data_IF_927634508801
#
_entry.id   IF_927634508801
#
_cell.length_a   1.000
_cell.length_b   1.000
_cell.length_c   1.000
_cell.angle_alpha   90.00
_cell.angle_beta   90.00
_cell.angle_gamma   90.00
#
_symmetry.space_group_name_H-M   'P 1'
#
loop_
_entity.id
_entity.type
_entity.pdbx_description
1 polymer ?
#
# COMPACT_ATOMS: atom_id res chain seq x y z
N UNK A 1 -82.55 -22.58 -43.74
CA UNK A 1 -82.41 -22.93 -42.17
C UNK A 1 -81.61 -23.67 -41.42
N UNK A 2 -80.26 -22.73 -41.12
CA UNK A 2 -79.70 -21.96 -40.06
C UNK A 2 -79.16 -23.04 -39.31
N UNK A 3 -78.12 -22.80 -39.28
CA UNK A 3 -76.82 -22.90 -38.04
C UNK A 3 -76.88 -24.03 -36.92
N UNK A 4 -76.22 -24.15 -35.68
CA UNK A 4 -74.63 -23.27 -35.29
C UNK A 4 -74.06 -24.94 -34.05
N UNK A 5 -72.46 -24.64 -34.85
CA UNK A 5 -71.45 -24.95 -33.78
C UNK A 5 -72.30 -25.39 -32.28
N UNK A 6 -70.57 -26.17 -31.90
CA UNK A 6 -69.37 -25.97 -30.57
C UNK A 6 -69.18 -27.14 -30.45
N UNK A 7 -67.97 -27.57 -29.97
CA UNK A 7 -66.89 -27.04 -29.58
C UNK A 7 -65.39 -28.00 -29.59
N UNK A 8 -64.05 -27.56 -29.75
CA UNK A 8 -63.06 -27.91 -29.64
C UNK A 8 -61.78 -27.07 -29.56
N UNK A 9 -61.96 -26.85 -28.09
CA UNK A 9 -60.89 -25.97 -27.21
C UNK A 9 -60.35 -26.25 -26.00
N UNK A 10 -59.39 -27.21 -26.25
CA UNK A 10 -58.44 -27.87 -25.22
C UNK A 10 -56.80 -28.97 -26.10
N UNK A 11 -57.01 -28.71 -26.52
CA UNK A 11 -55.36 -29.38 -27.24
C UNK A 11 -54.46 -28.20 -27.04
N UNK A 12 -55.28 -27.06 -27.65
CA UNK A 12 -53.57 -25.89 -28.27
C UNK A 12 -53.31 -25.09 -27.15
N UNK A 13 -53.33 -24.77 -25.76
CA UNK A 13 -52.71 -24.22 -24.67
C UNK A 13 -51.83 -25.16 -23.97
N UNK A 14 -51.89 -26.57 -23.58
CA UNK A 14 -50.79 -27.18 -22.93
C UNK A 14 -49.84 -27.06 -23.94
N UNK A 15 -49.62 -27.01 -25.05
CA UNK A 15 -48.10 -27.36 -25.92
C UNK A 15 -47.51 -25.75 -25.99
N UNK A 16 -48.29 -25.29 -25.43
CA UNK A 16 -47.52 -23.28 -25.79
C UNK A 16 -47.00 -23.16 -24.13
N UNK A 17 -47.65 -23.38 -23.43
CA UNK A 17 -47.20 -23.73 -21.62
C UNK A 17 -46.10 -24.29 -21.67
N UNK A 18 -45.77 -25.65 -22.05
CA UNK A 18 -44.66 -26.22 -22.53
C UNK A 18 -43.87 -25.81 -23.39
N UNK A 19 -44.02 -25.61 -24.34
CA UNK A 19 -42.73 -24.92 -24.78
C UNK A 19 -42.14 -23.44 -24.64
N UNK A 20 -43.08 -22.82 -23.67
CA UNK A 20 -42.27 -21.96 -22.83
C UNK A 20 -41.25 -22.24 -21.76
N UNK A 21 -41.84 -23.40 -21.23
CA UNK A 21 -40.94 -23.95 -19.87
C UNK A 21 -39.87 -24.09 -20.50
N UNK A 22 -39.44 -25.07 -21.84
CA UNK A 22 -38.40 -25.43 -21.89
C UNK A 22 -37.85 -24.40 -22.93
N UNK A 23 -38.41 -23.00 -23.28
CA UNK A 23 -37.45 -22.16 -23.27
C UNK A 23 -36.92 -21.54 -21.99
N UNK A 24 -37.43 -21.19 -21.20
CA UNK A 24 -36.87 -20.70 -19.66
C UNK A 24 -36.12 -21.54 -19.21
N UNK A 25 -36.03 -22.56 -19.35
CA UNK A 25 -35.13 -23.94 -19.02
C UNK A 25 -33.67 -23.93 -19.75
N UNK A 26 -34.30 -23.51 -21.01
CA UNK A 26 -32.78 -23.43 -22.19
C UNK A 26 -32.54 -21.93 -22.06
N UNK A 27 -32.11 -21.88 -21.14
CA UNK A 27 -31.32 -20.69 -20.58
C UNK A 27 -29.89 -20.58 -21.44
N UNK A 28 -29.71 -20.00 -22.77
CA UNK A 28 -28.23 -20.27 -23.15
C UNK A 28 -26.89 -20.17 -22.46
N UNK A 29 -26.43 -20.94 -21.86
CA UNK A 29 -24.79 -20.63 -21.08
C UNK A 29 -24.54 -20.28 -22.20
N UNK A 30 -24.47 -19.74 -23.71
CA UNK A 30 -24.16 -19.42 -24.47
C UNK A 30 -23.57 -17.53 -24.05
N UNK A 31 -21.82 -17.72 -23.84
CA UNK A 31 -21.16 -17.00 -24.82
C UNK A 31 -21.35 -15.76 -23.55
N UNK A 32 -21.03 -15.91 -21.88
CA UNK A 32 -20.30 -14.65 -21.48
C UNK A 32 -18.93 -13.71 -22.23
N UNK A 33 -19.51 -12.76 -22.78
CA UNK A 33 -18.21 -12.23 -24.00
C UNK A 33 -16.79 -12.35 -23.39
N UNK A 34 -16.25 -12.99 -23.78
CA UNK A 34 -14.61 -12.81 -23.26
C UNK A 34 -14.01 -12.43 -22.30
N UNK A 35 -14.12 -10.89 -22.70
CA UNK A 35 -14.04 -9.38 -21.67
C UNK A 35 -14.30 -10.35 -20.25
N UNK A 36 -15.82 -10.76 -19.82
CA UNK A 36 -16.12 -11.18 -18.74
C UNK A 36 -15.43 -12.13 -18.11
N UNK A 37 -14.87 -13.13 -18.77
CA UNK A 37 -14.14 -14.64 -18.08
C UNK A 37 -12.65 -14.02 -18.47
N UNK A 38 -12.21 -12.58 -18.44
CA UNK A 38 -11.04 -11.91 -18.26
C UNK A 38 -10.91 -11.11 -17.10
N UNK A 39 -12.09 -10.55 -16.64
CA UNK A 39 -12.47 -9.45 -15.69
C UNK A 39 -12.75 -10.30 -14.28
N UNK A 40 -13.72 -11.54 -14.45
CA UNK A 40 -13.26 -12.50 -12.90
C UNK A 40 -12.31 -13.15 -12.96
N UNK A 41 -11.34 -13.31 -13.87
CA UNK A 41 -10.32 -14.08 -13.64
C UNK A 41 -9.71 -13.67 -12.90
N UNK A 42 -9.16 -11.98 -13.49
CA UNK A 42 -8.44 -11.25 -12.63
C UNK A 42 -8.86 -10.79 -11.17
N UNK A 43 -10.24 -10.27 -11.00
CA UNK A 43 -10.93 -9.95 -10.12
C UNK A 43 -10.95 -11.30 -8.74
N UNK A 44 -10.80 -12.68 -8.99
CA UNK A 44 -10.48 -13.07 -8.55
C UNK A 44 -8.94 -13.90 -8.02
N UNK A 45 -8.03 -13.57 -8.73
CA UNK A 45 -6.51 -13.23 -8.38
C UNK A 45 -6.05 -12.40 -7.80
N UNK A 46 -6.73 -11.51 -8.04
CA UNK A 46 -6.33 -10.21 -6.97
C UNK A 46 -7.58 -10.27 -5.65
N UNK A 47 -8.06 -10.68 -5.38
CA UNK A 47 -8.78 -11.17 -4.45
C UNK A 47 -7.88 -12.18 -3.08
N UNK A 48 -7.58 -13.27 -4.27
CA UNK A 48 -6.97 -14.17 -3.33
C UNK A 48 -5.32 -13.37 -2.85
N UNK A 49 -4.54 -12.69 -3.71
CA UNK A 49 -3.19 -11.81 -3.44
C UNK A 49 -3.48 -10.91 -2.66
N UNK A 50 -4.57 -10.16 -2.13
CA UNK A 50 -5.21 -9.16 -1.64
C UNK A 50 -5.26 -10.13 -0.14
N UNK A 51 -6.00 -11.21 -0.10
CA UNK A 51 -5.65 -12.12 1.40
C UNK A 51 -4.74 -12.42 2.00
N UNK A 52 -3.97 -13.10 1.13
CA UNK A 52 -2.41 -13.23 1.34
C UNK A 52 -2.25 -12.52 1.67
N UNK A 53 -1.66 -11.15 1.51
CA UNK A 53 -0.95 -9.68 1.65
C UNK A 53 -1.74 -9.49 3.14
N UNK A 54 -2.90 -9.31 3.58
CA UNK A 54 -3.36 -9.02 5.09
C UNK A 54 -3.05 -9.74 5.52
N UNK A 55 -3.28 -11.25 5.47
CA UNK A 55 -3.05 -12.23 6.17
C UNK A 55 -1.19 -12.13 6.68
N UNK A 56 -0.13 -12.16 5.82
CA UNK A 56 0.87 -11.64 5.79
C UNK A 56 1.44 -10.43 6.96
N UNK A 57 0.95 -9.88 6.44
CA UNK A 57 0.98 -8.16 7.24
C UNK A 57 1.01 -8.37 8.83
N UNK A 58 -0.32 -9.45 8.70
CA UNK A 58 -0.41 -9.45 10.43
C UNK A 58 0.49 -10.43 10.70
N UNK A 59 1.06 -11.78 10.34
CA UNK A 59 1.83 -12.56 10.27
C UNK A 59 3.43 -11.80 10.91
N UNK A 60 3.57 -11.01 10.10
CA UNK A 60 5.11 -10.11 10.42
C UNK A 60 4.48 -9.15 11.41
N UNK A 61 3.71 -8.66 11.77
CA UNK A 61 3.63 -7.41 13.39
C UNK A 61 3.51 -8.50 14.52
N UNK A 62 2.45 -10.25 14.27
CA UNK A 62 2.64 -10.61 15.51
C UNK A 62 3.98 -11.46 15.86
N UNK A 63 4.57 -11.55 14.62
CA UNK A 63 6.16 -12.67 14.73
C UNK A 63 6.95 -11.73 15.30
N UNK A 64 7.10 -10.47 14.96
CA UNK A 64 8.04 -9.25 15.54
C UNK A 64 7.66 -8.94 16.95
N UNK A 65 6.42 -8.48 17.46
CA UNK A 65 6.15 -8.56 19.13
C UNK A 65 6.69 -9.68 19.70
N UNK A 66 6.56 -10.99 19.35
CA UNK A 66 7.37 -12.15 19.80
C UNK A 66 8.63 -12.65 19.90
N UNK A 67 9.22 -11.77 18.92
CA UNK A 67 10.86 -11.41 19.44
C UNK A 67 11.12 -10.18 20.12
N UNK A 68 10.36 -9.07 19.99
CA UNK A 68 10.90 -7.79 21.34
C UNK A 68 10.65 -8.60 22.50
N UNK A 69 9.54 -9.37 22.66
CA UNK A 69 9.06 -9.85 24.27
C UNK A 69 10.09 -10.98 24.51
N UNK A 70 10.71 -11.99 23.70
CA UNK A 70 11.82 -12.67 23.90
C UNK A 70 12.74 -11.80 23.82
N UNK A 71 13.46 -11.10 23.21
CA UNK A 71 14.42 -10.01 23.42
C UNK A 71 14.56 -9.68 24.71
N UNK A 72 13.35 -8.82 25.15
CA UNK A 72 13.07 -8.63 26.94
C UNK A 72 13.40 -9.31 27.71
N UNK A 73 13.21 -10.80 27.86
CA UNK A 73 13.31 -12.06 28.65
C UNK A 73 14.34 -12.22 28.67
N UNK A 74 14.94 -11.94 27.60
CA UNK A 74 16.73 -12.11 27.65
C UNK A 74 17.55 -11.32 28.35
N UNK A 75 17.31 -10.34 27.82
CA UNK A 75 17.77 -8.85 28.67
C UNK A 75 18.11 -9.00 30.39
N UNK A 76 16.64 -9.59 30.90
CA UNK A 76 16.05 -9.53 31.86
C UNK A 76 17.05 -10.68 32.65
N UNK A 77 17.15 -11.55 31.73
CA UNK A 77 18.18 -12.88 32.67
C UNK A 77 17.25 -13.93 32.62
N UNK A 78 15.73 -13.65 32.40
CA UNK A 78 14.79 -14.54 32.60
C UNK A 78 15.34 -15.89 32.11
N UNK A 79 15.39 -15.73 30.63
CA UNK A 79 16.14 -17.09 30.07
C UNK A 79 17.61 -17.55 29.47
N UNK A 80 18.21 -18.33 29.33
CA UNK A 80 19.06 -18.55 29.37
C UNK A 80 19.41 -18.76 27.35
N UNK A 81 20.81 -18.03 27.33
CA UNK A 81 21.40 -17.72 25.87
C UNK A 81 20.82 -19.02 24.77
N UNK A 82 21.36 -20.16 25.16
CA UNK A 82 20.98 -21.12 23.99
C UNK A 82 19.49 -21.30 23.71
N UNK A 83 18.79 -21.17 24.99
CA UNK A 83 17.38 -20.98 25.01
C UNK A 83 16.79 -20.24 23.93
N UNK A 84 17.12 -18.83 23.91
CA UNK A 84 17.32 -17.23 23.27
C UNK A 84 17.18 -17.45 21.40
N UNK A 85 18.23 -18.16 21.48
CA UNK A 85 19.53 -18.73 20.02
C UNK A 85 18.16 -19.34 19.12
N UNK A 86 17.52 -20.55 19.94
CA UNK A 86 16.78 -21.47 18.97
C UNK A 86 15.69 -21.13 18.91
N UNK A 87 14.86 -20.16 19.89
CA UNK A 87 13.61 -19.99 19.65
C UNK A 87 13.65 -18.09 19.01
N UNK A 88 14.94 -17.74 19.00
CA UNK A 88 15.02 -16.24 17.62
C UNK A 88 15.33 -17.24 16.59
N UNK A 89 15.92 -18.26 16.14
CA UNK A 89 15.83 -18.57 14.94
C UNK A 89 14.95 -19.13 14.12
N UNK A 90 14.01 -19.99 15.13
CA UNK A 90 12.79 -20.49 14.70
C UNK A 90 11.72 -19.28 14.16
N UNK A 91 11.41 -18.53 15.28
CA UNK A 91 10.81 -17.07 14.97
C UNK A 91 11.57 -16.51 13.92
N UNK A 92 12.50 -15.91 13.37
CA UNK A 92 13.33 -15.78 12.20
C UNK A 92 12.93 -16.34 11.07
N UNK A 93 12.77 -17.34 10.98
CA UNK A 93 12.38 -18.60 9.84
C UNK A 93 10.57 -17.84 9.53
N UNK A 94 9.82 -18.37 10.67
CA UNK A 94 8.60 -17.83 10.03
C UNK A 94 8.58 -16.29 9.45
N UNK A 95 9.24 -15.78 10.79
CA UNK A 95 9.54 -14.29 9.78
C UNK A 95 9.46 -14.49 8.16
N UNK A 96 10.86 -14.68 8.26
CA UNK A 96 11.56 -14.52 6.51
C UNK A 96 10.51 -15.16 5.47
N UNK A 97 9.82 -16.63 5.94
CA UNK A 97 8.47 -16.99 4.99
C UNK A 97 7.37 -16.16 4.92
N UNK A 98 7.23 -15.41 5.78
CA UNK A 98 6.21 -14.28 5.57
C UNK A 98 6.48 -12.70 5.23
N UNK A 99 7.95 -12.68 5.14
CA UNK A 99 8.25 -11.40 4.06
C UNK A 99 8.12 -12.09 2.87
N UNK A 100 9.37 -13.06 2.37
CA UNK A 100 9.19 -13.80 0.82
C UNK A 100 7.89 -13.91 0.32
N UNK A 101 6.62 -14.13 1.00
CA UNK A 101 5.46 -14.00 0.70
C UNK A 101 4.59 -13.13 0.49
N UNK A 102 4.72 -12.22 1.41
CA UNK A 102 4.81 -10.46 0.69
C UNK A 102 5.41 -9.60 -0.29
N UNK A 103 6.63 -10.32 -0.38
CA UNK A 103 7.54 -9.72 -2.06
C UNK A 103 6.59 -9.88 -2.80
N UNK A 104 6.64 -11.10 -2.65
CA UNK A 104 5.88 -12.07 -3.77
C UNK A 104 4.89 -11.38 -4.58
N UNK A 105 3.54 -11.65 -3.34
CA UNK A 105 2.02 -10.97 -3.64
C UNK A 105 2.42 -9.43 -3.71
N UNK A 106 2.81 -8.88 -3.49
CA UNK A 106 3.34 -7.57 -4.49
C UNK A 106 3.80 -7.46 -5.56
N UNK A 107 4.80 -7.87 -5.94
CA UNK A 107 4.76 -8.11 -7.62
C UNK A 107 4.14 -8.47 -8.23
N UNK A 108 3.13 -9.45 -7.71
CA UNK A 108 2.03 -10.14 -8.60
C UNK A 108 1.13 -9.33 -8.73
N UNK A 109 0.81 -8.26 -7.34
CA UNK A 109 -0.32 -7.20 -7.67
C UNK A 109 0.39 -5.94 -8.58
N UNK A 110 1.63 -5.95 -8.91
CA UNK A 110 2.16 -4.77 -10.02
C UNK A 110 1.83 -5.57 -11.54
N UNK A 111 1.61 -7.11 -11.57
CA UNK A 111 1.74 -7.14 -12.74
C UNK A 111 -0.06 -7.33 -13.07
N UNK A 112 -0.57 -7.61 -11.99
CA UNK A 112 -1.76 -7.60 -12.10
C UNK A 112 -2.75 -5.88 -12.39
N UNK A 113 -2.34 -4.93 -11.37
CA UNK A 113 -2.42 -3.73 -11.80
C UNK A 113 -1.77 -2.95 -13.25
N UNK A 114 -0.73 -3.81 -14.14
CA UNK A 114 -0.40 -3.44 -15.12
C UNK A 114 -1.53 -4.29 -16.27
N UNK A 115 -1.46 -5.65 -15.98
CA UNK A 115 -2.67 -6.13 -16.59
C UNK A 115 -3.82 -5.16 -16.58
N UNK A 116 -4.58 -5.10 -15.50
CA UNK A 116 -5.94 -4.51 -15.41
C UNK A 116 -5.87 -3.18 -16.13
N UNK A 117 -4.63 -1.92 -16.09
CA UNK A 117 -4.89 -0.91 -17.21
C UNK A 117 -4.90 -1.46 -18.21
N UNK A 118 -4.30 -2.49 -18.65
CA UNK A 118 -4.30 -2.39 -20.21
C UNK A 118 -5.86 -2.57 -20.56
N UNK A 119 -6.48 -4.01 -19.90
CA UNK A 119 -7.86 -4.08 -20.20
C UNK A 119 -8.59 -3.20 -19.77
N UNK A 120 -8.42 -2.10 -19.33
CA UNK A 120 -9.13 -1.00 -18.53
C UNK A 120 -9.06 0.04 -20.20
N UNK A 121 -7.59 0.48 -20.42
CA UNK A 121 -7.34 1.11 -21.31
C UNK A 121 -8.09 0.61 -23.24
N UNK A 122 -8.21 -0.89 -23.01
CA UNK A 122 -9.08 -1.56 -24.02
C UNK A 122 -10.40 -1.37 -24.22
N UNK A 123 -10.79 -1.35 -22.98
CA UNK A 123 -12.48 -1.19 -22.68
C UNK A 123 -13.04 0.30 -22.92
N UNK A 124 -12.32 1.25 -22.11
CA UNK A 124 -12.47 2.43 -22.40
C UNK A 124 -12.60 2.57 -24.13
N UNK A 125 -11.57 2.70 -25.11
CA UNK A 125 -11.29 2.42 -26.29
C UNK A 125 -12.78 1.87 -27.17
N UNK A 126 -13.16 0.90 -26.20
CA UNK A 126 -14.26 -0.26 -27.23
C UNK A 126 -15.49 0.87 -26.93
N UNK A 127 -15.48 0.99 -25.61
CA UNK A 127 -16.67 1.66 -25.17
C UNK A 127 -17.02 2.91 -26.04
N UNK A 128 -15.53 4.28 -26.36
CA UNK A 128 -15.77 4.99 -26.79
C UNK A 128 -16.31 5.10 -28.36
N UNK A 129 -16.02 3.95 -28.81
CA UNK A 129 -15.59 3.65 -30.19
C UNK A 129 -17.87 3.43 -30.58
N UNK A 130 -18.10 1.97 -29.31
CA UNK A 130 -19.64 1.98 -29.24
C UNK A 130 -20.06 3.06 -28.92
N UNK A 131 -20.18 4.45 -27.93
CA UNK A 131 -20.86 5.46 -27.88
C UNK A 131 -20.70 6.64 -28.67
N UNK A 132 -19.47 6.40 -29.91
CA UNK A 132 -19.70 7.18 -30.85
C UNK A 132 -20.30 6.76 -32.19
N UNK A 133 -20.52 5.68 -32.50
CA UNK A 133 -21.23 4.71 -33.33
C UNK A 133 -23.09 5.56 -32.98
N UNK A 134 -23.24 5.13 -31.59
CA UNK A 134 -24.66 5.18 -31.10
C UNK A 134 -25.09 6.38 -30.50
N UNK A 135 -24.70 7.53 -30.49
CA UNK A 135 -24.94 8.51 -30.64
C UNK A 135 -25.98 9.00 -31.61
N UNK A 136 -26.32 8.43 -32.34
CA UNK A 136 -27.62 8.53 -33.42
C UNK A 136 -28.87 7.55 -32.90
N UNK A 137 -28.68 7.33 -32.21
CA UNK A 137 -29.96 6.85 -31.30
C UNK A 137 -30.53 7.42 -29.90
N UNK A 138 -31.36 8.26 -29.72
CA UNK A 138 -31.73 8.21 -28.80
C UNK A 138 -31.26 7.30 -27.12
N UNK A 139 -31.81 7.62 -25.89
CA UNK A 139 -31.90 7.09 -24.77
C UNK A 139 -30.80 6.12 -24.59
N UNK A 140 -30.42 6.30 -23.49
CA UNK A 140 -29.25 4.94 -22.88
C UNK A 140 -29.57 5.51 -21.55
N UNK A 141 -30.32 5.00 -20.87
CA UNK A 141 -30.74 4.91 -18.90
C UNK A 141 -29.46 5.38 -18.33
N UNK A 142 -28.94 6.47 -17.37
CA UNK A 142 -28.41 6.41 -16.07
C UNK A 142 -28.09 4.53 -15.72
N UNK A 143 -28.84 4.20 -15.40
CA UNK A 143 -29.00 2.95 -14.72
C UNK A 143 -27.69 1.89 -15.21
N UNK A 144 -27.53 2.18 -16.99
CA UNK A 144 -26.82 0.93 -17.89
C UNK A 144 -25.19 1.63 -17.64
N UNK A 145 -24.91 2.63 -16.63
CA UNK A 145 -23.70 3.10 -17.02
C UNK A 145 -23.08 2.65 -15.59
N UNK A 146 -23.55 2.72 -14.66
CA UNK A 146 -22.78 2.14 -13.59
C UNK A 146 -22.67 0.27 -13.99
N UNK A 147 -23.43 -0.45 -14.61
CA UNK A 147 -23.03 -1.82 -14.98
C UNK A 147 -22.17 -2.01 -16.60
N UNK A 148 -21.09 -0.63 -16.71
CA UNK A 148 -19.96 -0.84 -17.25
C UNK A 148 -18.64 -1.50 -17.47
N UNK A 149 -18.38 -2.61 -17.77
CA UNK A 149 -16.97 -3.46 -17.48
C UNK A 149 -15.80 -1.93 -16.73
N UNK A 150 -16.01 -0.71 -18.07
CA UNK A 150 -14.64 -0.05 -17.03
C UNK A 150 -14.83 0.65 -15.78
N UNK A 151 -16.62 0.38 -15.15
CA UNK A 151 -16.31 0.93 -13.78
C UNK A 151 -15.82 -0.48 -12.43
N UNK A 152 -16.02 -1.60 -13.05
CA UNK A 152 -14.99 -2.80 -12.31
C UNK A 152 -13.91 -2.69 -12.39
N UNK A 153 -12.79 -2.38 -13.96
CA UNK A 153 -11.54 -2.20 -13.76
C UNK A 153 -11.13 -1.07 -12.93
N UNK A 154 -11.98 0.00 -12.80
CA UNK A 154 -11.29 0.75 -11.60
C UNK A 154 -11.63 0.40 -10.20
N UNK A 155 -12.69 -0.13 -10.15
CA UNK A 155 -12.51 -0.88 -8.57
C UNK A 155 -11.44 -1.27 -7.93
N UNK A 156 -11.04 -2.51 -9.31
CA UNK A 156 -10.06 -3.24 -9.40
C UNK A 156 -8.77 -2.79 -8.85
N UNK A 157 -8.31 -1.86 -9.94
CA UNK A 157 -7.43 -0.74 -9.53
C UNK A 157 -7.26 0.12 -8.42
N UNK A 158 -8.49 0.49 -7.68
CA UNK A 158 -8.44 1.10 -6.39
C UNK A 158 -8.18 0.24 -5.25
N UNK A 159 -8.49 -1.03 -5.33
CA UNK A 159 -8.29 -2.10 -4.26
C UNK A 159 -6.40 -2.56 -4.72
N UNK A 160 -6.27 -2.85 -5.72
CA UNK A 160 -4.72 -3.22 -6.03
C UNK A 160 -3.95 -1.76 -5.08
N UNK A 161 -4.20 -0.58 -5.41
CA UNK A 161 -3.12 0.71 -5.30
C UNK A 161 -3.58 0.79 -3.58
N UNK A 162 -4.58 0.62 -3.19
CA UNK A 162 -5.03 0.69 -1.83
C UNK A 162 -4.16 -0.60 -1.38
N UNK A 163 -4.25 -1.57 -1.51
CA UNK A 163 -3.23 -2.57 -0.93
C UNK A 163 -1.56 -2.76 -1.11
N UNK A 164 -1.38 -1.95 -2.16
CA UNK A 164 0.41 -2.05 -2.74
C UNK A 164 0.72 -0.29 -1.47
N UNK A 165 -0.19 0.41 -1.02
CA UNK A 165 -0.46 1.24 0.24
C UNK A 165 -0.42 1.38 1.51
N UNK A 166 -0.71 -0.22 1.06
CA UNK A 166 -1.63 -0.63 3.02
C UNK A 166 0.32 -0.31 3.93
N UNK A 167 1.19 -0.74 3.09
CA UNK A 167 2.45 -0.15 4.22
C UNK A 167 3.19 0.96 3.94
N UNK A 168 3.61 1.55 5.06
CA UNK A 168 4.29 2.82 5.06
C UNK A 168 6.00 2.50 4.51
N UNK A 169 5.98 3.64 4.41
CA UNK A 169 7.70 3.27 3.22
C UNK A 169 8.76 3.28 4.65
N UNK A 170 8.12 3.37 5.52
CA UNK A 170 9.31 3.05 6.48
C UNK A 170 9.08 1.76 7.49
N UNK A 171 7.85 1.20 7.38
CA UNK A 171 7.63 0.02 7.10
C UNK A 171 8.29 -1.19 6.47
N UNK A 172 8.11 -0.74 5.25
CA UNK A 172 8.61 -1.43 3.94
C UNK A 172 9.73 -1.34 4.37
N UNK A 173 10.80 -0.39 4.25
CA UNK A 173 12.06 -0.82 4.82
C UNK A 173 12.49 -1.85 5.68
N UNK A 174 11.67 -1.27 6.79
CA UNK A 174 12.14 -2.50 7.84
C UNK A 174 11.86 -4.11 7.95
N UNK A 175 10.97 -4.57 7.06
CA UNK A 175 10.79 -5.60 6.43
C UNK A 175 12.50 -5.70 5.31
N UNK A 176 12.33 -4.96 4.39
CA UNK A 176 13.39 -5.22 3.74
C UNK A 176 14.91 -5.57 4.50
N UNK A 177 15.39 -4.89 5.34
CA UNK A 177 15.98 -4.72 6.23
C UNK A 177 16.57 -6.21 6.99
N UNK A 178 14.93 -6.42 7.49
CA UNK A 178 14.95 -7.44 8.47
C UNK A 178 15.31 -8.81 7.67
N UNK A 179 14.36 -9.26 6.34
CA UNK A 179 14.50 -10.55 5.54
C UNK A 179 15.97 -10.40 4.92
N UNK A 180 16.83 -8.89 4.67
CA UNK A 180 18.47 -9.59 4.17
C UNK A 180 19.22 -9.46 5.37
N UNK A 181 18.87 -9.25 6.62
CA UNK A 181 19.51 -9.85 8.08
C UNK A 181 19.55 -10.95 8.30
N UNK A 182 18.10 -11.49 8.24
CA UNK A 182 18.09 -12.87 8.34
C UNK A 182 18.46 -13.91 7.60
N UNK A 183 18.60 -13.46 6.19
CA UNK A 183 19.06 -14.34 4.99
C UNK A 183 20.50 -13.96 5.23
N UNK A 184 20.88 -13.65 5.70
CA UNK A 184 22.78 -13.66 5.80
C UNK A 184 22.95 -14.37 6.64
N UNK A 185 22.32 -14.62 8.27
CA UNK A 185 22.85 -15.31 8.95
C UNK A 185 22.69 -16.79 8.98
N UNK A 186 21.84 -17.15 7.72
CA UNK A 186 21.78 -18.93 7.37
C UNK A 186 22.83 -19.31 6.28
N UNK A 187 23.64 -20.22 6.73
CA UNK A 187 23.94 -21.24 5.39
C UNK A 187 22.59 -21.81 4.92
N UNK A 188 22.48 -20.93 3.81
CA UNK A 188 20.83 -21.73 2.85
C UNK A 188 22.01 -22.25 1.44
N UNK A 189 22.61 -23.63 1.14
CA UNK A 189 23.01 -24.09 -0.02
C UNK A 189 21.70 -24.31 -0.53
N UNK A 190 20.70 -25.04 -0.36
CA UNK A 190 19.57 -25.97 -0.94
C UNK A 190 18.71 -24.79 -1.59
N UNK A 191 18.34 -23.13 -0.71
CA UNK A 191 17.50 -21.99 -1.12
C UNK A 191 18.10 -21.08 -2.26
N UNK A 192 19.62 -21.30 -2.35
CA UNK A 192 20.12 -20.23 -3.25
C UNK A 192 19.73 -19.26 -4.30
N UNK A 193 18.86 -20.25 -5.25
CA UNK A 193 17.96 -19.42 -6.22
C UNK A 193 16.66 -18.86 -5.88
N UNK A 194 16.28 -19.40 -4.84
CA UNK A 194 15.05 -18.30 -4.52
C UNK A 194 15.74 -17.33 -3.55
N UNK A 195 16.66 -17.21 -2.86
CA UNK A 195 16.62 -16.11 -2.04
C UNK A 195 17.12 -15.28 -2.98
N UNK A 196 17.91 -15.90 -4.39
CA UNK A 196 18.40 -14.85 -5.41
C UNK A 196 17.33 -13.92 -6.03
N UNK A 197 16.14 -14.71 -6.26
CA UNK A 197 15.34 -13.86 -6.94
C UNK A 197 14.30 -12.87 -5.64
N UNK A 198 14.61 -13.58 -4.42
CA UNK A 198 13.95 -12.25 -3.67
C UNK A 198 15.09 -11.02 -3.22
N UNK A 199 16.45 -11.41 -3.33
CA UNK A 199 17.14 -10.28 -3.13
C UNK A 199 17.09 -9.43 -5.04
N UNK A 200 16.73 -9.82 -5.84
CA UNK A 200 16.84 -8.83 -6.82
C UNK A 200 15.46 -8.55 -6.95
N UNK A 201 14.52 -8.99 -6.13
CA UNK A 201 13.26 -8.20 -5.54
C UNK A 201 13.06 -7.08 -4.76
N UNK A 202 13.83 -7.12 -3.44
CA UNK A 202 14.63 -6.30 -2.46
C UNK A 202 14.82 -5.28 -3.04
N UNK A 203 16.31 -5.39 -3.67
CA UNK A 203 16.82 -4.32 -4.99
C UNK A 203 15.86 -3.25 -5.39
N UNK A 204 14.85 -4.14 -6.27
CA UNK A 204 14.09 -3.23 -7.11
C UNK A 204 13.18 -2.31 -6.63
N UNK A 205 12.73 -2.69 -5.09
CA UNK A 205 11.88 -2.55 -4.09
C UNK A 205 13.03 -1.28 -3.27
N UNK A 206 14.15 -1.46 -3.24
CA UNK A 206 14.76 -0.10 -2.71
C UNK A 206 15.39 0.75 -3.66
N UNK A 207 15.48 0.55 -4.95
CA UNK A 207 15.57 1.74 -5.72
C UNK A 207 14.50 2.63 -5.87
N UNK A 208 13.13 2.02 -5.69
CA UNK A 208 11.85 2.55 -6.18
C UNK A 208 11.84 3.08 -4.35
N UNK A 209 12.16 2.82 -3.10
CA UNK A 209 12.13 3.38 -1.95
C UNK A 209 13.12 4.79 -2.15
N UNK A 210 14.35 4.33 -2.55
CA UNK A 210 15.35 5.10 -2.48
C UNK A 210 14.90 6.94 -3.36
N UNK A 211 14.19 6.66 -4.71
CA UNK A 211 13.67 7.65 -5.22
C UNK A 211 12.40 8.48 -4.53
N UNK A 212 11.70 7.36 -3.94
CA UNK A 212 10.49 8.02 -2.99
C UNK A 212 10.94 9.23 -1.57
N UNK A 213 12.17 8.21 -1.36
CA UNK A 213 13.01 9.24 -0.29
C UNK A 213 13.69 10.26 -0.62
N UNK A 214 14.43 10.08 -1.92
CA UNK A 214 14.64 11.70 -2.29
C UNK A 214 13.62 12.61 -2.62
N UNK A 215 12.58 12.55 -2.89
CA UNK A 215 11.39 13.38 -2.53
C UNK A 215 10.92 13.74 -1.28
N UNK A 216 10.85 12.64 -0.45
CA UNK A 216 10.72 13.02 0.92
C UNK A 216 12.17 13.72 1.75
N UNK A 217 13.14 13.65 1.73
CA UNK A 217 14.19 14.28 1.90
C UNK A 217 14.31 15.10 1.50
N UNK A 218 14.12 15.86 0.48
CA UNK A 218 13.94 17.13 -0.29
C UNK A 218 12.97 18.12 0.83
N UNK A 219 11.90 17.59 0.92
CA UNK A 219 10.51 18.71 1.40
C UNK A 219 11.13 18.94 2.90
N UNK A 220 11.95 17.68 3.64
CA UNK A 220 12.05 18.01 4.80
C UNK A 220 13.40 19.00 4.93
N UNK A 221 14.18 18.91 4.33
CA UNK A 221 15.30 19.76 4.52
C UNK A 221 15.20 20.92 3.91
N UNK A 222 13.89 21.32 2.85
CA UNK A 222 13.16 23.07 3.13
C UNK A 222 12.64 23.28 4.28
N UNK A 223 11.86 22.31 4.88
CA UNK A 223 11.40 22.51 6.07
C UNK A 223 12.14 22.80 6.94
N UNK A 224 13.34 22.31 6.66
CA UNK A 224 14.75 22.64 7.94
C UNK A 224 14.91 23.67 7.72
N UNK A 225 15.45 24.52 6.64
CA UNK A 225 15.75 25.69 5.95
C UNK A 225 14.48 27.11 6.15
N UNK A 226 12.97 26.71 6.46
CA UNK A 226 11.91 27.67 6.60
C UNK A 226 12.31 27.66 8.16
N UNK A 227 12.67 26.50 9.20
CA UNK A 227 12.34 26.65 10.25
C UNK A 227 13.91 27.46 10.67
N UNK A 228 14.94 27.26 10.05
CA UNK A 228 16.55 28.16 10.79
C UNK A 228 16.38 29.29 10.18
N UNK A 229 15.65 29.68 9.44
CA UNK A 229 15.29 31.33 8.89
C UNK A 229 14.39 31.74 9.94
N UNK A 230 13.20 31.40 10.44
CA UNK A 230 12.21 31.49 11.45
C UNK A 230 13.18 31.60 12.61
N UNK A 231 13.76 30.93 13.14
CA UNK A 231 15.22 30.60 14.43
C UNK A 231 16.50 31.58 14.36
N UNK A 232 16.73 32.34 13.14
CA UNK A 232 17.81 33.40 13.35
C UNK A 232 16.96 34.33 13.31
N UNK A 233 15.81 35.01 12.78
CA UNK A 233 14.53 35.82 13.08
C UNK A 233 14.09 36.24 14.57
N UNK A 234 14.15 34.77 15.39
CA UNK A 234 14.04 34.79 16.63
C UNK A 234 15.09 35.25 17.47
N UNK A 235 16.29 34.98 16.86
CA UNK A 235 17.80 35.02 17.65
C UNK A 235 18.05 36.99 17.34
N UNK A 236 17.39 37.51 16.43
CA UNK A 236 17.54 38.80 16.45
C UNK A 236 16.52 39.35 16.80
N UNK A 237 15.50 39.35 16.86
CA UNK A 237 14.27 39.83 17.85
C UNK A 237 14.71 39.50 19.75
N UNK A 238 15.33 38.19 19.67
CA UNK A 238 16.00 38.22 21.36
C UNK A 238 16.67 39.22 21.28
N UNK A 239 17.94 39.41 20.60
CA UNK A 239 18.76 40.68 21.12
C UNK A 239 18.19 42.10 20.82
N UNK A 240 16.99 42.36 20.21
CA UNK A 240 16.40 43.74 20.24
C UNK A 240 15.99 43.82 21.45
N UNK A 241 15.56 42.62 22.00
CA UNK A 241 15.14 43.23 23.72
C UNK A 241 15.97 43.16 24.43
N UNK A 242 16.88 42.51 24.36
CA UNK A 242 17.89 43.05 25.38
C UNK A 242 18.51 44.19 25.14
N UNK A 243 18.77 44.61 23.99
CA UNK A 243 19.05 45.90 23.74
C UNK A 243 18.22 47.02 24.31
N UNK A 244 16.66 46.74 24.00
CA UNK A 244 15.91 47.65 24.60
C UNK A 244 15.28 47.91 25.89
N UNK A 245 15.76 46.33 26.54
CA UNK A 245 15.99 46.52 28.48
C UNK A 245 17.26 47.15 28.79
N UNK A 246 18.33 46.99 27.93
CA UNK A 246 19.61 47.86 28.26
C UNK A 246 19.50 49.42 27.98
N UNK A 247 18.69 49.97 27.21
CA UNK A 247 18.57 51.51 27.00
C UNK A 247 16.93 51.82 28.04
N UNK A 248 16.91 51.30 28.72
CA UNK A 248 15.76 51.17 29.59
C UNK A 248 14.49 51.40 29.02
N UNK A 249 13.93 51.33 27.77
CA UNK A 249 12.67 50.97 27.07
C UNK A 249 11.57 50.04 28.12
N UNK A 250 12.33 48.95 28.30
CA UNK A 250 11.66 47.97 29.01
C UNK A 250 11.91 48.24 30.43
N UNK A 251 10.74 47.21 31.29
CA UNK A 251 10.58 47.53 32.78
C UNK A 251 11.29 45.59 32.96
N UNK A 252 11.73 45.15 33.67
CA UNK A 252 12.26 43.91 34.42
C UNK A 252 10.69 42.90 33.75
N UNK A 253 9.75 43.26 34.57
CA UNK A 253 8.63 42.55 34.18
C UNK A 253 8.36 42.31 33.05
N UNK A 254 8.50 43.52 32.00
CA UNK A 254 8.26 42.91 30.27
C UNK A 254 9.23 42.68 29.83
N UNK A 255 10.61 42.21 30.23
CA UNK A 255 11.62 41.92 29.67
C UNK A 255 11.81 40.67 29.48
N UNK A 256 11.29 39.77 31.13
CA UNK A 256 11.09 38.62 31.60
C UNK A 256 10.24 38.02 31.01
N UNK A 257 8.84 38.62 30.84
CA UNK A 257 8.13 38.07 29.83
C UNK A 257 7.67 37.49 28.16
N UNK A 258 9.00 38.62 27.86
CA UNK A 258 8.73 39.00 26.50
C UNK A 258 10.32 37.82 26.38
N UNK A 259 11.39 37.44 26.68
CA UNK A 259 12.22 36.73 27.30
C UNK A 259 11.91 35.49 27.24
N UNK A 260 11.29 35.21 28.11
CA UNK A 260 10.65 33.86 28.42
C UNK A 260 9.89 33.20 26.96
N UNK A 261 8.96 34.24 26.44
CA UNK A 261 8.10 33.63 24.96
C UNK A 261 9.09 33.27 23.82
N UNK A 262 9.95 33.92 23.94
CA UNK A 262 10.76 34.21 22.86
C UNK A 262 11.98 33.20 22.68
N UNK A 263 12.50 32.51 24.25
CA UNK A 263 13.65 31.62 24.32
C UNK A 263 12.52 30.02 24.24
N UNK A 264 11.31 30.12 24.69
CA UNK A 264 10.87 29.22 24.13
C UNK A 264 10.20 29.00 23.13
N UNK A 265 10.26 30.01 22.62
CA UNK A 265 9.37 29.48 20.77
C UNK A 265 10.52 28.82 19.83
N UNK A 266 11.93 29.01 20.60
CA UNK A 266 13.26 29.11 19.78
C UNK A 266 13.88 28.21 20.41
N UNK A 267 13.51 27.59 21.14
CA UNK A 267 13.88 26.21 22.07
C UNK A 267 13.00 25.45 21.40
N UNK A 268 11.94 25.60 20.96
CA UNK A 268 10.91 24.62 19.93
C UNK A 268 10.93 24.37 18.70
N UNK A 269 11.53 25.40 17.65
CA UNK A 269 12.20 25.40 16.73
C UNK A 269 13.74 24.37 16.71
N UNK A 270 14.00 24.92 17.73
CA UNK A 270 15.74 24.04 17.46
C UNK A 270 15.43 22.75 17.60
N UNK A 271 14.53 22.32 18.85
CA UNK A 271 13.95 20.66 18.77
C UNK A 271 13.58 20.48 17.58
N UNK A 272 12.77 21.14 16.72
CA UNK A 272 11.55 20.59 15.21
C UNK A 272 12.77 20.01 14.39
N UNK A 273 14.16 21.14 14.21
CA UNK A 273 15.34 21.20 13.63
C UNK A 273 15.98 19.48 13.83
N UNK A 274 16.16 19.97 15.12
CA UNK A 274 16.80 18.18 15.25
C UNK A 274 15.86 17.16 14.83
N UNK A 275 14.39 17.29 15.87
CA UNK A 275 13.71 15.50 14.72
C UNK A 275 13.86 15.42 13.66
N UNK A 276 13.59 16.71 12.38
CA UNK A 276 13.86 16.36 11.30
C UNK A 276 14.96 15.86 10.70
N UNK A 277 16.21 16.23 11.48
CA UNK A 277 18.02 15.88 11.22
C UNK A 277 18.18 14.11 11.33
N UNK A 278 17.43 14.14 12.55
CA UNK A 278 17.36 12.98 13.11
C UNK A 278 16.66 11.84 12.33
N UNK A 279 15.58 12.03 12.42
CA UNK A 279 14.50 11.32 11.09
C UNK A 279 15.77 10.93 9.88
N UNK A 280 16.14 12.27 9.22
CA UNK A 280 17.36 12.31 7.87
C UNK A 280 18.04 11.00 7.96
N UNK A 281 18.59 11.19 9.09
CA UNK A 281 19.83 10.31 9.41
C UNK A 281 19.49 9.02 9.81
N UNK A 282 18.03 8.82 10.20
CA UNK A 282 18.01 7.52 10.49
C UNK A 282 17.84 6.15 9.37
N UNK A 283 17.05 7.10 8.21
CA UNK A 283 16.41 6.18 7.03
C UNK A 283 17.40 6.27 5.80
N UNK A 284 18.40 7.39 5.86
CA UNK A 284 19.55 7.22 5.21
C UNK A 284 20.67 6.12 5.83
N UNK A 285 20.82 5.81 7.20
CA UNK A 285 21.18 4.81 7.74
C UNK A 285 20.76 3.38 7.31
N UNK A 286 19.48 3.36 7.17
CA UNK A 286 18.18 2.28 6.97
C UNK A 286 18.77 2.04 5.68
N UNK A 287 18.93 2.83 4.78
CA UNK A 287 18.65 2.52 3.36
C UNK A 287 20.31 2.54 2.98
N UNK A 288 21.55 3.00 3.54
CA UNK A 288 22.71 2.23 3.61
C UNK A 288 23.05 0.69 3.71
N UNK A 289 22.38 0.63 5.11
CA UNK A 289 22.57 -0.79 5.83
C UNK A 289 21.92 -1.70 4.62
N UNK A 290 20.84 -1.35 4.37
CA UNK A 290 20.01 -2.49 3.74
C UNK A 290 21.08 -2.33 2.23
N UNK A 291 21.64 -1.23 1.04
CA UNK A 291 22.21 -1.54 0.72
C UNK A 291 23.75 -2.30 0.96
N UNK A 292 24.02 -2.18 1.42
CA UNK A 292 25.21 -3.21 2.13
C UNK A 292 25.06 -4.90 2.02
N UNK A 293 24.07 -4.88 2.69
CA UNK A 293 23.20 -6.01 2.57
C UNK A 293 23.30 -6.71 1.35
N UNK A 294 22.67 -6.09 0.42
CA UNK A 294 22.65 -6.47 -0.95
C UNK A 294 24.33 -7.03 -1.63
N UNK A 295 24.90 -5.90 -1.37
CA UNK A 295 26.15 -6.05 -1.79
C UNK A 295 27.38 -7.38 -1.34
N UNK A 296 26.90 -7.96 0.02
CA UNK A 296 27.78 -8.86 0.51
C UNK A 296 27.63 -10.13 -0.45
N UNK A 297 28.28 -10.66 -1.51
CA UNK A 297 28.76 -11.88 -2.14
C UNK A 297 29.61 -12.59 -1.04
#
# INVERSE_FOLDING_TARGET
MLNIFKKSKDKKTVNRAQKRLDEYNSAPEKNLPQWALSLREVEEEVDKNLKTLQLRIQDIKETSLKIDELTKMFKAGEILENTYKILLSELSAGLSLSIEEILKTRENLELLRARAKLEWAREKIETERITTEYLSREYVSRELYHSLPVFRWQEILSRIDSALSSLSFEEELSIIERYLSITRERDLSEKLNEIKLIKQICQQRLNILSEKWFSIRRDKIKKIMDLEVRASQLKDDIKEVEVRFAVGEFNRNLYDLKMGELQGALRNLEKEIASLRDYISEIDQRIFRITELLKEE
#
